data_IF_073833049591
#
_entry.id   IF_073833049591
#
_cell.length_a   1.000
_cell.length_b   1.000
_cell.length_c   1.000
_cell.angle_alpha   90.00
_cell.angle_beta   90.00
_cell.angle_gamma   90.00
#
_symmetry.space_group_name_H-M   'P 1'
#
loop_
_entity.id
_entity.type
_entity.pdbx_description
1 polymer ?
#
# COMPACT_ATOMS: atom_id res chain seq x y z
N UNK A 1 29.60 32.14 2.31
CA UNK A 1 29.30 31.62 1.27
C UNK A 1 27.33 31.28 0.54
N UNK A 2 27.35 32.15 -0.53
CA UNK A 2 25.98 32.48 -0.62
C UNK A 2 25.71 31.00 -1.27
N UNK A 3 24.57 30.54 -0.94
CA UNK A 3 23.80 29.08 -1.18
C UNK A 3 23.13 29.31 -2.71
N UNK A 4 23.37 28.18 -3.24
CA UNK A 4 23.22 28.30 -4.94
C UNK A 4 21.38 28.74 -5.35
N UNK A 5 20.63 28.56 -4.33
CA UNK A 5 19.21 28.75 -4.23
C UNK A 5 18.96 30.48 -4.11
N UNK A 6 19.73 30.95 -3.53
CA UNK A 6 19.68 32.06 -3.75
C UNK A 6 19.73 33.70 -4.91
N UNK A 7 20.73 32.39 -5.34
CA UNK A 7 20.54 32.95 -7.45
C UNK A 7 19.58 32.31 -8.00
N UNK A 8 18.61 31.19 -7.33
CA UNK A 8 17.81 31.21 -8.72
C UNK A 8 16.48 31.99 -8.60
N UNK A 9 16.47 33.19 -7.73
CA UNK A 9 15.38 33.48 -7.57
C UNK A 9 15.39 35.00 -7.66
N UNK A 10 16.44 35.49 -8.31
CA UNK A 10 16.45 37.06 -8.84
C UNK A 10 16.34 37.19 -10.08
N UNK A 11 15.64 37.22 -10.96
CA UNK A 11 15.13 37.93 -11.83
C UNK A 11 15.30 38.76 -12.93
N UNK A 12 16.71 39.72 -11.91
CA UNK A 12 16.97 41.00 -12.64
C UNK A 12 18.49 41.64 -12.09
N UNK A 13 19.53 40.42 -12.99
CA UNK A 13 20.73 40.37 -13.15
C UNK A 13 21.32 39.87 -14.60
N UNK A 14 21.99 40.16 -15.09
CA UNK A 14 22.54 39.83 -16.73
C UNK A 14 23.27 38.85 -16.76
N UNK A 15 23.42 38.18 -15.24
CA UNK A 15 23.90 36.68 -15.75
C UNK A 15 22.98 35.34 -15.39
N UNK A 16 22.75 35.34 -16.94
CA UNK A 16 22.16 33.86 -16.83
C UNK A 16 22.43 33.09 -17.00
N UNK A 17 22.88 32.91 -15.94
CA UNK A 17 23.56 31.23 -15.39
C UNK A 17 22.56 30.02 -15.11
N UNK A 18 22.35 28.95 -16.46
CA UNK A 18 21.53 28.07 -16.73
C UNK A 18 22.25 26.69 -15.82
N UNK A 19 21.13 26.52 -15.25
CA UNK A 19 21.71 24.84 -14.31
C UNK A 19 22.17 24.07 -15.23
N UNK A 20 23.38 23.83 -14.79
CA UNK A 20 23.47 22.93 -15.46
C UNK A 20 22.61 21.33 -15.73
N UNK A 21 23.34 20.29 -16.94
CA UNK A 21 22.24 19.33 -17.00
C UNK A 21 22.43 18.29 -16.16
N UNK A 22 22.18 18.71 -15.17
CA UNK A 22 22.95 17.52 -13.64
C UNK A 22 22.08 16.25 -13.41
N UNK A 23 20.85 16.38 -13.90
CA UNK A 23 20.14 15.50 -14.14
C UNK A 23 20.45 14.31 -15.36
N UNK A 24 20.84 15.13 -16.29
CA UNK A 24 21.54 14.09 -18.03
C UNK A 24 22.38 13.41 -17.51
N UNK A 25 23.29 14.13 -16.52
CA UNK A 25 24.95 13.43 -15.99
C UNK A 25 24.68 12.49 -15.07
N UNK A 26 23.71 12.86 -14.15
CA UNK A 26 23.11 11.38 -13.03
C UNK A 26 22.47 10.47 -13.84
N UNK A 27 21.64 10.43 -15.01
CA UNK A 27 21.21 9.71 -15.28
C UNK A 27 22.35 9.18 -16.47
N UNK A 28 23.13 9.11 -17.12
CA UNK A 28 24.50 8.81 -17.83
C UNK A 28 25.15 8.13 -16.90
N UNK A 29 25.35 8.33 -15.75
CA UNK A 29 26.15 7.69 -14.54
C UNK A 29 25.09 6.50 -14.36
N UNK A 30 24.06 6.28 -14.23
CA UNK A 30 23.21 5.33 -13.56
C UNK A 30 23.04 4.05 -14.67
N UNK A 31 23.12 4.88 -16.35
CA UNK A 31 23.05 3.61 -17.26
C UNK A 31 23.87 3.36 -17.38
N UNK A 32 25.60 3.93 -17.27
CA UNK A 32 26.41 3.41 -18.08
C UNK A 32 27.29 2.58 -17.35
N UNK A 33 27.33 2.92 -15.88
CA UNK A 33 28.04 2.02 -14.60
C UNK A 33 26.97 1.34 -14.04
N UNK A 34 27.50 0.11 -13.31
CA UNK A 34 26.25 -0.87 -12.61
C UNK A 34 27.15 -0.29 -11.71
N UNK A 35 25.81 -0.50 -10.38
CA UNK A 35 25.82 -0.28 -9.00
C UNK A 35 26.35 1.06 -8.53
N UNK A 36 25.91 1.63 -9.33
CA UNK A 36 26.33 3.49 -9.06
C UNK A 36 25.20 4.31 -8.61
N UNK A 37 25.21 4.17 -7.67
CA UNK A 37 23.50 4.77 -6.88
C UNK A 37 23.83 6.78 -6.46
N UNK A 38 23.19 7.77 -7.15
CA UNK A 38 23.89 9.24 -6.92
C UNK A 38 22.22 9.26 -6.36
N UNK A 39 22.78 10.50 -5.69
CA UNK A 39 21.78 11.41 -4.89
C UNK A 39 21.63 13.07 -4.71
N UNK A 40 21.17 13.60 -5.44
CA UNK A 40 21.42 15.15 -5.30
C UNK A 40 20.63 15.88 -4.04
N UNK A 41 22.11 16.16 -3.37
CA UNK A 41 21.50 16.78 -1.83
C UNK A 41 21.62 18.32 -1.50
N UNK A 42 20.41 19.26 -1.82
CA UNK A 42 20.34 20.08 -1.94
C UNK A 42 20.85 21.70 -0.70
N UNK A 43 20.69 20.34 0.95
CA UNK A 43 21.03 21.45 2.13
C UNK A 43 21.61 20.58 2.99
N UNK A 44 22.23 21.00 3.82
CA UNK A 44 23.09 20.33 4.87
C UNK A 44 22.31 19.29 5.99
N UNK A 45 21.08 19.63 6.45
CA UNK A 45 20.23 18.53 6.91
C UNK A 45 19.60 17.52 5.99
N UNK A 46 19.53 17.60 4.58
CA UNK A 46 19.32 16.36 3.62
C UNK A 46 20.55 15.52 3.50
N UNK A 47 21.77 16.18 3.73
CA UNK A 47 23.06 15.30 3.23
C UNK A 47 23.10 14.21 4.80
N UNK A 48 23.15 15.15 6.02
CA UNK A 48 23.12 14.39 7.41
C UNK A 48 22.26 13.16 7.45
N UNK A 49 20.56 14.00 6.84
CA UNK A 49 19.64 12.38 6.86
C UNK A 49 19.68 11.50 6.36
N UNK A 50 20.31 11.73 4.89
CA UNK A 50 20.83 10.42 4.02
C UNK A 50 21.99 9.68 4.53
N UNK A 51 23.19 10.47 5.11
CA UNK A 51 24.47 9.56 5.70
C UNK A 51 23.69 8.81 7.10
N UNK A 52 22.84 9.41 7.94
CA UNK A 52 22.68 8.33 8.72
C UNK A 52 21.60 7.49 8.05
N UNK A 53 20.81 7.65 7.44
CA UNK A 53 19.95 6.47 6.64
C UNK A 53 20.76 5.44 6.23
N UNK A 54 22.16 5.96 5.69
CA UNK A 54 23.22 4.74 4.67
C UNK A 54 23.22 4.16 6.00
N UNK A 55 24.21 4.67 7.08
CA UNK A 55 25.09 4.18 7.93
C UNK A 55 24.19 2.76 8.78
N UNK A 56 22.78 3.49 9.15
CA UNK A 56 21.32 2.45 9.45
C UNK A 56 21.64 1.42 8.96
N UNK A 57 21.42 1.81 7.29
CA UNK A 57 20.67 0.71 6.58
C UNK A 57 22.20 -0.56 6.03
N UNK A 58 23.67 -0.06 6.15
CA UNK A 58 24.49 -0.76 6.40
C UNK A 58 24.60 -1.71 7.51
N UNK A 59 24.74 -1.14 8.94
CA UNK A 59 24.66 -1.86 9.91
C UNK A 59 23.73 -2.58 9.89
N UNK A 60 22.00 -2.71 9.57
CA UNK A 60 21.25 -3.68 9.29
C UNK A 60 21.61 -4.63 8.50
N UNK A 61 22.13 -4.47 7.53
CA UNK A 61 22.09 -5.29 6.15
C UNK A 61 22.60 -6.43 7.01
N UNK A 62 23.45 -6.93 7.58
CA UNK A 62 24.06 -8.07 7.77
C UNK A 62 22.89 -9.07 8.31
N UNK A 63 21.55 -8.48 9.18
CA UNK A 63 20.75 -8.88 9.96
C UNK A 63 19.51 -9.19 8.96
N UNK A 64 19.54 -8.26 7.84
CA UNK A 64 18.39 -8.62 7.22
C UNK A 64 18.02 -9.91 6.65
N UNK A 65 16.55 -10.46 6.79
CA UNK A 65 16.38 -11.65 7.40
C UNK A 65 15.93 -11.66 5.58
N UNK A 66 16.35 -12.44 4.65
CA UNK A 66 16.29 -13.01 2.99
C UNK A 66 15.19 -12.63 2.75
N UNK A 67 14.05 -11.59 2.00
CA UNK A 67 12.63 -11.60 1.55
C UNK A 67 12.47 -12.79 1.13
N UNK A 68 11.74 -13.46 1.71
CA UNK A 68 10.67 -14.74 1.21
C UNK A 68 9.94 -13.82 0.08
N UNK A 69 9.05 -14.94 -0.42
CA UNK A 69 7.88 -14.39 -1.46
C UNK A 69 6.58 -13.98 0.05
N UNK A 70 6.77 -14.64 0.98
CA UNK A 70 6.01 -14.21 2.09
C UNK A 70 5.96 -12.91 2.66
N UNK A 71 7.54 -12.36 3.25
CA UNK A 71 7.87 -11.44 3.68
C UNK A 71 7.91 -10.21 2.79
N UNK A 72 7.76 -10.30 1.27
CA UNK A 72 7.55 -9.06 0.30
C UNK A 72 6.13 -8.36 0.83
N UNK A 73 5.13 -9.54 0.93
CA UNK A 73 3.58 -9.49 1.20
C UNK A 73 3.12 -9.02 2.89
N UNK A 74 4.07 -8.90 3.50
CA UNK A 74 3.89 -8.52 4.68
C UNK A 74 4.75 -6.99 5.02
N UNK A 75 4.67 -6.34 3.77
CA UNK A 75 5.13 -4.76 3.82
C UNK A 75 3.68 -4.20 4.30
N UNK A 76 2.84 -3.68 5.40
CA UNK A 76 1.87 -3.69 5.58
C UNK A 76 1.02 -3.10 4.59
N UNK A 77 -0.24 -2.91 5.04
CA UNK A 77 -1.18 -2.23 4.39
C UNK A 77 -1.42 -0.58 5.04
N UNK A 78 -1.30 0.23 4.24
CA UNK A 78 -1.32 1.55 3.94
C UNK A 78 -2.79 2.17 4.21
N UNK A 79 -3.37 2.15 5.37
CA UNK A 79 -4.83 2.92 5.24
C UNK A 79 -4.37 4.52 5.53
N UNK A 80 -5.33 5.10 4.28
CA UNK A 80 -5.35 6.74 3.73
C UNK A 80 -5.07 7.40 5.01
N UNK A 81 -4.92 8.79 5.28
CA UNK A 81 -5.11 9.60 6.09
C UNK A 81 -6.06 10.27 6.76
N UNK A 82 -7.68 10.16 6.00
CA UNK A 82 -8.67 10.31 6.47
C UNK A 82 -9.71 9.53 7.23
N UNK A 83 -9.23 8.15 7.40
CA UNK A 83 -9.96 7.15 8.16
C UNK A 83 -10.15 7.41 9.56
N UNK A 84 -11.41 7.39 9.63
CA UNK A 84 -12.35 7.65 11.09
C UNK A 84 -11.83 6.51 12.06
N UNK A 85 -11.41 6.44 12.79
CA UNK A 85 -11.14 5.38 14.25
C UNK A 85 -10.26 4.17 13.55
N UNK A 86 -8.87 5.11 13.51
CA UNK A 86 -7.74 4.39 12.93
C UNK A 86 -6.89 3.50 14.03
N UNK A 87 -7.06 4.18 15.20
CA UNK A 87 -6.49 3.64 16.67
C UNK A 87 -6.98 2.61 17.02
N UNK A 88 -8.55 2.30 16.90
CA UNK A 88 -9.07 1.12 17.11
C UNK A 88 -9.00 -0.58 16.26
N UNK A 89 -9.67 0.29 15.22
CA UNK A 89 -9.37 -0.67 13.78
C UNK A 89 -8.33 -1.20 13.63
N UNK A 90 -7.15 -0.43 13.87
CA UNK A 90 -5.83 -1.28 13.73
C UNK A 90 -5.64 -2.15 14.76
N UNK A 91 -6.15 -2.21 15.47
CA UNK A 91 -6.06 -3.43 17.15
C UNK A 91 -7.01 -4.58 16.69
N UNK A 92 -8.02 -4.24 16.11
CA UNK A 92 -9.34 -5.64 15.55
C UNK A 92 -8.17 -6.33 14.80
N UNK A 93 -8.17 -7.41 15.21
CA UNK A 93 -7.59 -8.93 14.45
C UNK A 93 -8.56 -8.56 12.79
N UNK A 94 -9.67 -9.02 13.05
CA UNK A 94 -10.48 -9.12 11.65
C UNK A 94 -10.12 -8.50 10.82
N UNK A 95 -10.94 -7.02 11.30
CA UNK A 95 -10.60 -6.14 10.10
C UNK A 95 -9.22 -6.33 9.42
N UNK A 96 -8.27 -6.26 10.23
CA UNK A 96 -6.76 -6.49 9.48
C UNK A 96 -6.82 -7.48 8.85
N UNK A 97 -6.96 -8.78 9.22
CA UNK A 97 -7.46 -9.91 7.96
C UNK A 97 -7.97 -10.18 6.75
N UNK A 98 -8.99 -8.93 7.09
CA UNK A 98 -10.20 -8.02 5.68
C UNK A 98 -8.62 -7.78 4.77
N UNK A 99 -8.42 -6.79 5.86
CA UNK A 99 -6.95 -6.16 4.67
C UNK A 99 -5.79 -6.79 4.49
N UNK A 100 -5.37 -7.70 4.86
CA UNK A 100 -4.50 -8.79 4.03
C UNK A 100 -4.52 -9.31 3.56
N UNK A 101 -6.21 -9.63 3.08
CA UNK A 101 -6.33 -9.79 1.53
C UNK A 101 -6.11 -8.77 0.07
N UNK A 102 -4.83 -9.60 -0.82
CA UNK A 102 -4.05 -8.46 -1.92
C UNK A 102 -5.50 -8.20 -2.38
N UNK A 103 -5.73 -6.62 -2.92
CA UNK A 103 -6.60 -6.00 -3.93
C UNK A 103 -7.74 -5.26 -3.30
N UNK A 104 -7.91 -5.69 -1.82
CA UNK A 104 -9.04 -5.85 -0.75
C UNK A 104 -8.43 -4.09 -0.10
N UNK A 105 -9.56 -3.19 -0.53
CA UNK A 105 -9.23 -1.68 -0.26
C UNK A 105 -9.97 -1.60 1.63
N UNK A 106 -9.58 -0.24 2.04
CA UNK A 106 -9.54 -0.01 3.39
C UNK A 106 -11.33 0.25 3.65
N UNK A 107 -11.82 0.72 2.68
CA UNK A 107 -13.26 0.88 2.56
C UNK A 107 -14.15 -0.45 2.17
N UNK A 108 -13.44 -1.19 1.56
CA UNK A 108 -14.80 -2.24 1.18
C UNK A 108 -14.01 -3.30 2.47
N UNK A 109 -12.95 -3.57 2.96
CA UNK A 109 -12.84 -4.23 4.87
C UNK A 109 -13.48 -3.73 5.39
N UNK A 110 -13.80 -2.81 5.56
CA UNK A 110 -14.79 -1.30 6.59
C UNK A 110 -15.93 -1.94 6.09
N UNK A 111 -16.55 -1.79 5.14
CA UNK A 111 -18.09 -1.80 5.12
C UNK A 111 -18.29 -3.21 5.34
N UNK A 112 -17.76 -4.51 5.02
CA UNK A 112 -17.74 -5.79 5.42
C UNK A 112 -17.77 -5.88 7.08
N UNK A 113 -16.68 -5.41 7.69
CA UNK A 113 -16.76 -5.03 8.89
C UNK A 113 -17.80 -4.99 9.85
N UNK A 114 -18.22 -3.48 9.10
CA UNK A 114 -19.84 -3.24 9.75
C UNK A 114 -21.03 -4.00 10.14
N UNK A 115 -20.85 -4.84 8.56
CA UNK A 115 -21.78 -5.97 8.52
C UNK A 115 -22.05 -7.22 9.41
N UNK A 116 -20.29 -7.41 9.38
CA UNK A 116 -20.19 -8.42 9.85
C UNK A 116 -19.12 -8.08 10.76
N UNK A 117 -18.79 -7.82 11.89
CA UNK A 117 -17.58 -7.07 12.87
C UNK A 117 -17.01 -8.50 13.72
N UNK A 118 -17.32 -9.75 13.28
CA UNK A 118 -16.20 -11.01 13.19
C UNK A 118 -16.58 -11.80 12.47
N UNK A 119 -14.94 -12.65 12.44
CA UNK A 119 -14.93 -13.62 11.06
C UNK A 119 -15.87 -14.51 10.93
N UNK A 120 -16.47 -15.15 12.15
CA UNK A 120 -17.48 -16.51 12.92
C UNK A 120 -18.42 -15.71 11.87
N UNK A 121 -19.34 -14.10 11.94
CA UNK A 121 -20.52 -13.79 11.55
C UNK A 121 -20.66 -14.09 10.32
N UNK A 122 -19.20 -13.62 9.59
CA UNK A 122 -19.16 -13.85 7.77
C UNK A 122 -18.93 -15.42 7.63
N UNK A 123 -18.15 -16.28 8.54
CA UNK A 123 -18.20 -18.08 7.93
C UNK A 123 -19.60 -18.44 8.18
N UNK A 124 -20.67 -18.02 8.71
CA UNK A 124 -21.67 -18.89 9.17
C UNK A 124 -22.44 -18.57 8.02
N UNK A 125 -22.57 -17.44 7.43
CA UNK A 125 -23.21 -17.58 6.42
C UNK A 125 -22.69 -18.04 5.00
N UNK A 126 -21.41 -18.20 5.42
CA UNK A 126 -20.63 -19.06 3.50
C UNK A 126 -20.64 -20.81 4.28
N UNK A 127 -20.82 -20.91 5.31
CA UNK A 127 -20.73 -22.45 5.56
C UNK A 127 -22.71 -22.74 5.54
N UNK A 128 -23.64 -22.70 5.29
CA UNK A 128 -24.73 -22.44 5.02
C UNK A 128 -24.78 -23.50 4.05
N UNK A 129 -25.47 -24.54 4.43
CA UNK A 129 -25.82 -25.61 3.00
C UNK A 129 -26.69 -25.43 2.20
N UNK A 130 -27.48 -24.52 2.49
CA UNK A 130 -28.78 -23.83 1.57
C UNK A 130 -28.64 -22.87 1.00
N UNK A 131 -27.40 -22.28 0.67
CA UNK A 131 -26.65 -21.20 -0.57
C UNK A 131 -25.93 -21.70 -1.25
N UNK A 132 -26.09 -21.93 -2.26
CA UNK A 132 -25.18 -21.54 -3.68
C UNK A 132 -23.74 -21.08 -3.69
N UNK A 133 -23.02 -21.75 -4.11
CA UNK A 133 -21.46 -21.52 -3.87
C UNK A 133 -21.82 -19.62 -4.84
N UNK A 134 -22.24 -19.21 -5.66
CA UNK A 134 -22.64 -18.13 -6.84
C UNK A 134 -23.23 -17.45 -5.98
N UNK A 135 -24.02 -17.60 -4.99
CA UNK A 135 -24.83 -16.61 -4.34
C UNK A 135 -23.96 -16.34 -2.75
N UNK A 136 -22.96 -16.82 -2.04
CA UNK A 136 -22.26 -16.93 -1.81
C UNK A 136 -21.01 -16.19 -1.90
N UNK A 137 -20.56 -16.44 -3.14
CA UNK A 137 -19.73 -15.00 -3.86
C UNK A 137 -19.82 -13.75 -4.07
N UNK A 138 -21.41 -13.61 -4.36
CA UNK A 138 -21.43 -12.24 -4.06
C UNK A 138 -22.46 -11.90 -3.64
N UNK A 139 -22.24 -12.82 -2.06
CA UNK A 139 -22.70 -11.95 -0.59
C UNK A 139 -22.43 -10.66 -0.68
N UNK A 140 -21.32 -10.26 -0.54
CA UNK A 140 -21.18 -8.73 -0.33
C UNK A 140 -21.20 -7.90 -1.29
N UNK A 141 -21.28 -7.89 -2.73
CA UNK A 141 -21.30 -7.33 -3.51
C UNK A 141 -21.95 -5.98 -3.57
N UNK A 142 -22.96 -6.32 -2.45
CA UNK A 142 -24.13 -4.97 -2.60
C UNK A 142 -23.59 -3.71 -1.17
N UNK A 143 -23.01 -4.35 -0.27
CA UNK A 143 -22.49 -3.56 0.43
C UNK A 143 -22.42 -2.13 -0.21
N UNK A 144 -22.90 -1.30 0.77
CA UNK A 144 -22.40 -0.02 0.66
C UNK A 144 -21.09 0.92 1.47
N UNK A 145 -20.21 1.13 0.67
CA UNK A 145 -19.61 1.78 1.40
C UNK A 145 -19.23 3.49 1.80
N UNK A 146 -19.20 3.74 3.41
CA UNK A 146 -19.06 4.86 3.26
C UNK A 146 -17.74 5.37 3.23
N UNK A 147 -17.97 6.93 2.81
CA UNK A 147 -16.49 7.72 2.83
C UNK A 147 -16.28 7.88 4.18
N UNK A 148 -15.64 8.79 3.57
CA UNK A 148 -14.84 9.59 5.19
C UNK A 148 -15.93 10.95 5.95
N UNK A 149 -17.22 11.29 4.82
CA UNK A 149 -17.64 12.46 4.78
C UNK A 149 -19.19 11.25 5.47
N UNK A 150 -19.56 10.10 5.36
CA UNK A 150 -20.48 9.40 6.11
C UNK A 150 -21.64 9.28 4.40
N UNK A 151 -21.21 10.02 3.28
CA UNK A 151 -22.33 9.83 2.74
C UNK A 151 -22.01 8.50 1.77
N UNK A 152 -23.09 8.28 0.99
CA UNK A 152 -23.41 6.37 0.43
C UNK A 152 -21.92 6.37 -0.77
N UNK A 153 -20.87 5.93 -0.55
CA UNK A 153 -20.25 5.83 -1.32
C UNK A 153 -20.32 4.28 -2.41
N UNK A 154 -19.12 4.04 -3.13
CA UNK A 154 -19.48 3.03 -4.20
C UNK A 154 -19.67 1.65 -3.36
N UNK A 155 -20.51 0.85 -3.91
CA UNK A 155 -20.73 -0.61 -3.30
C UNK A 155 -19.50 -1.39 -3.86
N UNK A 156 -19.14 -2.36 -2.62
CA UNK A 156 -17.90 -3.40 -2.46
C UNK A 156 -17.69 -3.68 -3.93
N UNK A 157 -18.83 -4.26 -4.83
CA UNK A 157 -18.80 -4.92 -6.21
C UNK A 157 -18.68 -6.90 -6.14
N UNK A 158 -18.80 -7.13 -6.97
CA UNK A 158 -18.44 -8.63 -7.15
C UNK A 158 -17.25 -9.24 -7.47
N UNK A 159 -16.29 -8.03 -8.02
CA UNK A 159 -15.12 -8.44 -8.12
C UNK A 159 -14.55 -8.79 -6.35
N UNK A 160 -14.75 -7.92 -5.78
CA UNK A 160 -14.15 -7.72 -4.20
C UNK A 160 -14.68 -8.91 -3.26
N UNK A 161 -16.29 -8.89 -3.58
CA UNK A 161 -17.35 -10.25 -2.68
C UNK A 161 -16.67 -11.64 -2.95
N UNK A 162 -16.26 -11.64 -4.45
CA UNK A 162 -15.67 -12.98 -4.82
C UNK A 162 -14.36 -13.60 -4.89
N UNK A 163 -13.22 -12.72 -4.29
CA UNK A 163 -12.03 -12.53 -3.57
C UNK A 163 -12.01 -12.84 -2.49
N UNK A 164 -13.02 -12.22 -1.59
CA UNK A 164 -12.97 -12.37 -0.29
C UNK A 164 -13.54 -13.83 -0.36
N UNK A 165 -14.77 -14.55 -0.31
CA UNK A 165 -15.03 -15.56 -0.54
C UNK A 165 -14.41 -16.87 -0.81
N UNK A 166 -13.41 -16.36 -1.78
CA UNK A 166 -12.60 -17.48 -2.12
C UNK A 166 -11.56 -17.57 -1.58
N UNK A 167 -10.90 -16.81 -1.19
CA UNK A 167 -9.44 -16.72 -0.07
C UNK A 167 -9.87 -17.46 1.04
N UNK A 168 -11.18 -17.45 2.09
CA UNK A 168 -11.45 -17.33 3.29
C UNK A 168 -12.21 -19.47 3.16
N UNK A 169 -12.68 -19.69 1.98
CA UNK A 169 -13.29 -20.77 1.48
C UNK A 169 -12.04 -22.15 1.24
N UNK A 170 -10.90 -20.90 0.59
CA UNK A 170 -9.80 -21.76 -0.07
C UNK A 170 -10.04 -23.24 0.81
N UNK A 171 -9.38 -24.35 0.13
CA UNK A 171 -8.71 -25.32 0.64
C UNK A 171 -7.56 -25.54 0.36
N UNK A 172 -7.02 -25.25 -0.92
CA UNK A 172 -5.96 -25.17 -0.87
C UNK A 172 -4.96 -23.76 -0.78
N UNK A 173 -3.50 -23.37 -0.30
CA UNK A 173 -2.96 -22.56 0.26
C UNK A 173 -2.57 -22.10 -0.73
N UNK A 174 -2.15 -22.36 -1.59
CA UNK A 174 -1.34 -21.96 -3.04
C UNK A 174 -2.36 -21.25 -4.21
N UNK A 175 -3.50 -20.96 -3.78
CA UNK A 175 -4.41 -20.40 -4.85
C UNK A 175 -3.79 -18.85 -4.67
N UNK A 176 -3.84 -18.45 -5.60
CA UNK A 176 -3.61 -16.77 -5.86
C UNK A 176 -4.73 -16.03 -6.09
N UNK A 177 -4.59 -14.70 -5.49
CA UNK A 177 -5.87 -13.86 -5.09
C UNK A 177 -6.23 -13.38 -6.61
N UNK A 178 -5.59 -13.52 -7.27
CA UNK A 178 -5.96 -13.04 -9.00
C UNK A 178 -7.05 -14.16 -9.60
N UNK A 179 -6.43 -15.63 -9.28
CA UNK A 179 -7.29 -16.73 -9.68
C UNK A 179 -8.47 -16.75 -9.17
N UNK A 180 -8.46 -16.03 -7.95
CA UNK A 180 -9.77 -15.99 -7.23
C UNK A 180 -10.64 -15.15 -7.65
N UNK A 181 -10.41 -14.66 -9.12
CA UNK A 181 -11.43 -13.31 -9.64
C UNK A 181 -11.74 -14.01 -11.79
N UNK A 182 -10.33 -15.00 -11.55
CA UNK A 182 -10.91 -15.81 -12.85
C UNK A 182 -11.92 -16.67 -12.91
N UNK A 183 -13.10 -16.45 -14.02
CA UNK A 183 -14.12 -17.57 -14.45
C UNK A 183 -13.74 -18.33 -15.24
#
# INVERSE_FOLDING_TARGET
MIGEQSQYNNSDSSNRWKRPPVEQVLSKLVTHYDRVHSKDCTNEVQVAEHVVGLTTSLAKCKFRKPLSWLSVNANGVTIPKGFVDKGQLKKNAWFMSLLAIPKVQPRFALAIWKKYSTMRSLLKVYMDPNKSNREKELLLQDLKCEDCLGEESRKVGPVCSRRVYRMLMAENGEMEAEEAVKS
#
